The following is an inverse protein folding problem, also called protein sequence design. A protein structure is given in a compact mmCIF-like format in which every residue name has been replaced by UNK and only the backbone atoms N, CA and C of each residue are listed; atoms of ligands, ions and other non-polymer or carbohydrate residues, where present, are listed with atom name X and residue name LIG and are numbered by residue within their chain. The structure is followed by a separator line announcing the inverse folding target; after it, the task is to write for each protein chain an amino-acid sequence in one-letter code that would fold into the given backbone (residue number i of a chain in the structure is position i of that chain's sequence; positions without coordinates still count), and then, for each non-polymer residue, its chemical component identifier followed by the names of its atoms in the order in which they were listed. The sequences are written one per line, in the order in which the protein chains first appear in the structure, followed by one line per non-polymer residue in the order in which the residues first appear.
data_IF_588682957071
#
_entry.id   IF_588682957071
#
_cell.length_a   1.000
_cell.length_b   1.000
_cell.length_c   1.000
_cell.angle_alpha   90.00
_cell.angle_beta   90.00
_cell.angle_gamma   90.00
#
_symmetry.space_group_name_H-M   'P 1'
#
loop_
_entity.id
_entity.type
_entity.pdbx_description
1 polymer ?
#
# COMPACT_ATOMS: atom_id res chain seq x y z
N UNK A 1 35.49 -3.52 42.03
CA UNK A 1 33.78 -3.12 41.53
C UNK A 1 33.46 -2.73 39.91
N UNK A 2 33.62 -3.93 39.08
CA UNK A 2 33.60 -3.66 37.92
C UNK A 2 31.99 -3.28 37.20
N UNK A 3 32.27 -2.64 36.34
CA UNK A 3 30.53 -1.98 35.25
C UNK A 3 30.60 -2.56 34.33
N UNK A 4 29.09 -3.64 34.40
CA UNK A 4 28.75 -4.00 33.34
C UNK A 4 28.04 -3.29 31.89
N UNK A 5 28.68 -2.99 31.00
CA UNK A 5 28.01 -2.48 29.97
C UNK A 5 27.17 -3.41 28.96
N UNK A 6 26.04 -3.20 29.11
CA UNK A 6 25.09 -4.23 28.35
C UNK A 6 24.87 -3.49 27.41
N UNK A 7 25.04 -3.77 26.33
CA UNK A 7 25.12 -3.31 24.96
C UNK A 7 23.88 -4.56 24.14
N UNK A 8 22.50 -4.16 24.14
CA UNK A 8 21.75 -4.42 23.75
C UNK A 8 21.52 -4.74 22.00
N UNK A 9 22.91 -5.89 21.68
CA UNK A 9 22.64 -6.16 19.74
C UNK A 9 21.12 -6.18 19.54
N UNK A 10 20.39 -5.33 19.04
CA UNK A 10 18.91 -5.68 18.19
C UNK A 10 19.87 -6.27 16.81
N UNK A 11 19.59 -7.67 16.56
CA UNK A 11 19.06 -8.26 14.99
C UNK A 11 18.60 -7.95 14.41
N UNK A 12 18.66 -7.50 13.33
CA UNK A 12 18.26 -7.12 12.25
C UNK A 12 18.06 -8.43 10.99
N UNK A 13 18.02 -9.12 11.67
CA UNK A 13 17.95 -10.46 10.84
C UNK A 13 16.78 -11.37 10.33
N UNK A 14 15.59 -10.98 10.38
CA UNK A 14 14.44 -11.57 9.54
C UNK A 14 14.30 -11.20 8.83
N UNK A 15 14.12 -9.66 8.52
CA UNK A 15 13.85 -8.78 7.48
C UNK A 15 14.55 -9.16 6.07
N UNK A 16 15.48 -9.86 6.10
CA UNK A 16 16.41 -10.33 4.53
C UNK A 16 15.90 -11.36 3.98
N UNK A 17 15.42 -12.55 5.07
CA UNK A 17 14.31 -13.52 4.53
C UNK A 17 13.53 -13.26 3.88
N UNK A 18 12.57 -12.43 5.29
CA UNK A 18 10.94 -12.35 4.37
C UNK A 18 11.52 -11.58 2.96
N UNK A 19 12.24 -10.40 2.58
CA UNK A 19 12.16 -10.07 1.57
C UNK A 19 12.92 -10.91 0.66
N UNK A 20 13.32 -12.12 0.73
CA UNK A 20 13.84 -12.83 -0.25
C UNK A 20 12.50 -13.98 -0.33
N UNK A 21 11.65 -13.98 0.34
CA UNK A 21 11.01 -14.59 -0.24
C UNK A 21 9.33 -13.86 -1.01
N UNK A 22 9.00 -12.88 -0.46
CA UNK A 22 8.69 -11.67 -1.56
C UNK A 22 9.06 -11.63 -2.61
N UNK A 23 10.27 -11.42 -3.21
CA UNK A 23 11.47 -11.35 -4.37
C UNK A 23 11.16 -12.52 -5.00
N UNK A 24 10.88 -13.88 -4.49
CA UNK A 24 10.65 -15.45 -5.21
C UNK A 24 8.99 -15.19 -5.77
N UNK A 25 8.49 -14.70 -4.77
CA UNK A 25 6.98 -14.64 -5.40
C UNK A 25 6.58 -13.82 -6.86
N UNK A 26 7.78 -12.65 -7.26
CA UNK A 26 7.70 -11.69 -7.97
C UNK A 26 6.61 -10.79 -7.09
N UNK A 27 7.06 -10.11 -5.33
CA UNK A 27 6.22 -9.37 -5.00
C UNK A 27 7.39 -8.02 -4.90
N UNK A 28 9.12 -8.41 -5.25
CA UNK A 28 10.01 -7.80 -5.34
C UNK A 28 9.58 -6.00 -5.83
N UNK A 29 8.65 -5.99 -6.54
CA UNK A 29 8.39 -4.66 -7.58
C UNK A 29 7.20 -3.55 -6.02
N UNK A 30 7.05 -4.06 -5.00
CA UNK A 30 5.84 -3.13 -3.84
C UNK A 30 7.44 -2.94 -2.82
N UNK A 31 8.53 -3.31 -3.37
CA UNK A 31 9.36 -2.68 -1.96
C UNK A 31 10.12 -1.56 -3.17
N UNK A 32 9.61 -0.18 -3.14
CA UNK A 32 10.07 0.74 -3.81
C UNK A 32 10.94 1.10 -2.72
N UNK A 33 12.62 1.30 -3.02
CA UNK A 33 13.13 2.45 -2.15
C UNK A 33 13.31 3.62 -2.70
N UNK A 34 12.75 4.22 -2.06
CA UNK A 34 12.37 5.98 -2.47
C UNK A 34 13.71 6.90 -3.39
N UNK A 35 14.75 5.64 -3.34
CA UNK A 35 16.32 6.74 -3.70
C UNK A 35 16.58 6.47 -5.25
N UNK A 36 16.65 5.31 -5.83
CA UNK A 36 16.94 5.02 -7.13
C UNK A 36 16.16 5.84 -8.44
N UNK A 37 16.77 7.22 -8.75
CA UNK A 37 16.21 8.30 -9.90
C UNK A 37 17.68 7.49 -10.52
N UNK A 38 16.65 6.60 -11.73
CA UNK A 38 17.46 5.99 -12.87
C UNK A 38 17.13 6.77 -13.89
N UNK A 39 17.98 8.12 -14.66
CA UNK A 39 17.89 8.31 -15.78
C UNK A 39 18.62 7.32 -16.56
N UNK A 40 17.74 7.03 -17.69
CA UNK A 40 18.34 6.60 -19.24
C UNK A 40 17.45 6.66 -20.41
N UNK A 41 17.92 7.36 -21.54
CA UNK A 41 17.33 7.12 -22.78
C UNK A 41 17.75 6.22 -23.39
N UNK A 42 17.33 5.65 -24.54
CA UNK A 42 17.86 4.95 -25.47
C UNK A 42 16.92 5.10 -26.85
N UNK A 43 17.58 4.51 -28.04
CA UNK A 43 17.13 4.90 -29.00
C UNK A 43 16.15 3.26 -29.34
N UNK A 44 15.47 3.76 -30.90
CA UNK A 44 14.68 2.77 -31.40
C UNK A 44 15.34 1.99 -32.42
N UNK A 45 15.41 0.46 -32.52
CA UNK A 45 15.54 -0.44 -33.98
C UNK A 45 14.04 -0.92 -33.92
N UNK A 46 14.04 -1.02 -35.41
CA UNK A 46 12.86 -1.96 -35.54
C UNK A 46 13.15 -3.29 -36.16
N UNK A 47 12.68 -4.15 -35.52
CA UNK A 47 12.76 -5.64 -36.07
C UNK A 47 11.64 -6.54 -36.45
N UNK A 48 11.50 -7.17 -37.48
CA UNK A 48 10.34 -7.70 -37.96
C UNK A 48 9.93 -8.95 -37.42
N UNK A 49 8.82 -9.38 -36.96
CA UNK A 49 8.17 -10.26 -36.78
C UNK A 49 8.53 -11.47 -37.87
N UNK A 50 8.46 -13.04 -37.45
CA UNK A 50 7.14 -13.64 -38.08
C UNK A 50 6.41 -14.72 -37.43
N UNK A 51 5.25 -14.97 -38.10
CA UNK A 51 3.95 -15.22 -37.07
C UNK A 51 3.78 -16.84 -37.06
N UNK A 52 2.86 -16.97 -35.69
CA UNK A 52 2.13 -17.81 -35.11
C UNK A 52 2.39 -19.37 -35.05
N UNK A 53 1.11 -19.62 -33.92
CA UNK A 53 0.60 -20.19 -33.32
C UNK A 53 1.17 -20.77 -31.71
N UNK A 54 0.32 -20.80 -30.91
CA UNK A 54 -0.58 -21.42 -29.73
C UNK A 54 0.89 -22.43 -28.90
N UNK A 55 0.99 -21.35 -27.57
CA UNK A 55 0.66 -22.33 -26.01
C UNK A 55 1.10 -21.30 -25.48
N UNK A 56 0.66 -21.65 -24.19
CA UNK A 56 0.78 -20.87 -23.18
C UNK A 56 2.20 -20.41 -22.58
N UNK A 57 2.61 -19.13 -22.41
CA UNK A 57 4.44 -19.31 -22.35
C UNK A 57 3.99 -18.46 -20.67
N UNK A 58 4.43 -19.59 -19.27
CA UNK A 58 4.99 -19.29 -18.30
C UNK A 58 6.54 -18.65 -18.94
N UNK A 59 5.85 -17.53 -17.88
CA UNK A 59 7.45 -16.67 -18.00
C UNK A 59 9.00 -17.38 -17.31
N UNK A 60 9.40 -18.50 -17.65
CA UNK A 60 10.75 -19.28 -16.95
C UNK A 60 11.69 -17.88 -16.88
N UNK A 61 11.72 -17.33 -15.55
CA UNK A 61 13.10 -16.77 -14.71
C UNK A 61 13.98 -18.21 -15.50
N UNK A 62 14.75 -17.17 -16.08
CA UNK A 62 16.31 -18.15 -16.68
C UNK A 62 16.98 -18.47 -15.65
N UNK A 63 17.33 -19.14 -15.30
CA UNK A 63 17.92 -19.63 -13.44
C UNK A 63 19.85 -19.06 -13.81
N UNK A 64 20.10 -17.70 -14.20
CA UNK A 64 21.03 -17.45 -14.94
C UNK A 64 21.31 -15.89 -14.25
N UNK A 65 20.71 -15.16 -13.64
CA UNK A 65 20.63 -13.58 -12.99
C UNK A 65 20.73 -13.74 -11.38
N UNK A 66 21.95 -14.04 -10.84
CA UNK A 66 22.54 -14.23 -9.47
C UNK A 66 23.79 -15.07 -9.50
N UNK A 67 24.60 -14.18 -9.97
CA UNK A 67 26.50 -14.60 -9.69
C UNK A 67 26.55 -13.80 -8.14
N UNK A 68 26.17 -14.42 -7.22
CA UNK A 68 26.92 -13.86 -6.11
C UNK A 68 28.22 -14.16 -5.64
N UNK A 69 28.85 -13.33 -5.74
CA UNK A 69 30.36 -13.09 -6.07
C UNK A 69 31.09 -13.09 -4.76
N UNK A 70 31.54 -14.60 -4.49
CA UNK A 70 32.13 -14.98 -3.43
C UNK A 70 33.46 -14.11 -3.38
N UNK A 71 33.91 -12.93 -3.06
CA UNK A 71 35.56 -12.80 -3.09
C UNK A 71 36.31 -13.80 -2.40
N UNK A 72 37.27 -14.60 -3.44
CA UNK A 72 38.04 -15.45 -3.16
C UNK A 72 39.26 -14.80 -2.01
N UNK A 73 39.23 -14.96 -0.73
CA UNK A 73 40.34 -14.13 -0.31
C UNK A 73 41.38 -15.53 -0.09
N UNK A 74 42.42 -15.03 -0.79
CA UNK A 74 43.61 -16.07 -1.53
C UNK A 74 44.12 -16.33 0.58
N UNK A 75 44.91 -17.15 0.73
CA UNK A 75 45.54 -17.65 2.12
C UNK A 75 46.74 -16.93 2.19
N UNK A 76 46.82 -16.76 2.92
CA UNK A 76 48.50 -16.35 3.94
C UNK A 76 48.36 -17.07 5.30
N UNK A 77 49.20 -18.26 5.43
CA UNK A 77 49.21 -18.84 6.45
C UNK A 77 49.41 -18.15 8.13
N UNK A 78 48.83 -18.11 9.03
CA UNK A 78 49.61 -19.03 10.38
C UNK A 78 48.81 -18.82 11.31
N UNK A 79 49.22 -20.23 12.22
CA UNK A 79 49.12 -20.65 13.51
C UNK A 79 47.34 -20.72 14.59
N UNK A 80 47.42 -21.46 15.11
CA UNK A 80 47.19 -22.33 16.42
C UNK A 80 46.08 -22.35 16.87
N UNK A 81 45.49 -23.07 16.87
CA UNK A 81 44.37 -23.93 17.81
C UNK A 81 43.69 -23.03 18.82
N UNK A 82 41.98 -23.15 18.43
CA UNK A 82 41.04 -23.47 19.33
C UNK A 82 40.29 -23.67 19.10
N UNK A 83 39.60 -25.01 18.40
CA UNK A 83 38.39 -25.63 18.51
C UNK A 83 37.44 -25.54 19.20
N UNK A 84 36.41 -24.38 19.22
CA UNK A 84 35.00 -24.46 19.89
C UNK A 84 34.21 -24.43 19.09
N UNK A 85 33.40 -25.37 18.94
CA UNK A 85 32.24 -25.89 18.19
C UNK A 85 31.19 -24.49 17.63
N UNK A 86 31.28 -24.06 16.76
CA UNK A 86 30.55 -22.93 15.53
C UNK A 86 29.81 -24.03 14.97
N UNK A 87 28.61 -24.56 15.17
CA UNK A 87 28.05 -24.82 13.85
C UNK A 87 27.70 -23.97 12.95
N UNK A 88 28.98 -24.14 12.28
CA UNK A 88 28.82 -23.31 10.61
C UNK A 88 27.91 -24.79 10.04
N UNK A 89 26.69 -24.00 9.46
CA UNK A 89 26.13 -24.46 8.29
C UNK A 89 26.76 -25.34 7.38
N UNK A 90 26.78 -26.40 6.85
CA UNK A 90 27.29 -26.41 5.00
C UNK A 90 27.16 -25.59 4.07
N UNK A 91 27.84 -25.18 3.61
CA UNK A 91 27.27 -24.49 2.59
C UNK A 91 26.68 -24.87 1.22
N UNK A 92 27.04 -26.44 1.35
CA UNK A 92 25.87 -27.18 1.22
C UNK A 92 24.49 -27.15 0.85
N UNK A 93 24.20 -26.97 1.92
CA UNK A 93 22.39 -26.37 2.55
C UNK A 93 22.11 -25.91 1.68
N UNK A 94 22.69 -24.47 1.22
CA UNK A 94 21.74 -23.20 1.02
C UNK A 94 21.33 -23.63 -0.35
N UNK A 95 22.16 -24.10 -1.41
CA UNK A 95 21.96 -24.33 -2.87
C UNK A 95 20.71 -25.31 -3.08
N UNK A 96 20.35 -26.55 -1.51
CA UNK A 96 19.45 -26.97 -1.94
C UNK A 96 18.54 -26.58 -1.65
N UNK A 97 18.46 -25.62 -0.74
CA UNK A 97 17.13 -25.30 -0.01
C UNK A 97 16.10 -24.33 -0.93
N UNK A 98 17.27 -23.45 -1.93
CA UNK A 98 17.32 -22.59 -3.28
C UNK A 98 16.25 -23.04 -4.36
N UNK A 99 16.97 -24.48 -4.79
CA UNK A 99 16.63 -25.66 -5.73
C UNK A 99 15.58 -26.02 -5.31
N UNK A 100 15.05 -26.37 -3.98
CA UNK A 100 13.91 -26.74 -3.32
C UNK A 100 12.46 -25.66 -3.55
N UNK A 101 12.91 -24.35 -3.10
CA UNK A 101 11.92 -23.44 -3.12
C UNK A 101 11.65 -23.22 -4.36
N UNK A 102 12.72 -23.17 -5.56
CA UNK A 102 12.46 -22.69 -6.75
C UNK A 102 11.46 -23.71 -7.57
N UNK A 103 11.43 -24.48 -7.06
CA UNK A 103 10.56 -25.67 -7.58
C UNK A 103 9.26 -25.86 -7.37
N UNK A 104 8.95 -25.30 -6.03
CA UNK A 104 7.93 -25.10 -5.48
C UNK A 104 6.67 -23.86 -6.71
N UNK A 105 5.39 -24.28 -6.80
CA UNK A 105 4.23 -22.90 -7.08
C UNK A 105 4.24 -22.13 -6.37
N UNK A 106 3.70 -20.77 -7.02
CA UNK A 106 3.60 -19.57 -6.33
C UNK A 106 2.35 -19.86 -5.01
N UNK A 107 1.21 -20.70 -5.55
CA UNK A 107 0.68 -21.16 -4.32
C UNK A 107 0.82 -21.51 -3.34
N UNK A 108 1.92 -22.46 -3.11
CA UNK A 108 2.53 -23.45 -2.00
C UNK A 108 3.71 -22.50 -1.56
N UNK A 109 4.11 -21.51 -2.13
CA UNK A 109 5.20 -20.36 -1.39
C UNK A 109 4.20 -19.27 -0.50
N UNK A 110 3.21 -19.22 -0.94
CA UNK A 110 2.37 -18.33 -0.35
C UNK A 110 2.07 -18.87 0.93
N UNK A 111 1.47 -20.08 0.43
CA UNK A 111 0.75 -21.18 2.02
C UNK A 111 1.67 -20.85 2.62
N UNK A 112 3.20 -21.51 3.01
CA UNK A 112 4.66 -21.73 3.46
C UNK A 112 4.82 -20.10 4.31
N UNK A 113 4.78 -19.12 3.34
CA UNK A 113 4.89 -17.68 3.99
C UNK A 113 3.71 -17.48 5.02
N UNK A 114 2.85 -17.55 4.41
CA UNK A 114 1.09 -17.43 5.62
C UNK A 114 1.41 -18.08 6.85
N UNK A 115 1.71 -19.28 6.93
CA UNK A 115 1.72 -20.62 7.85
C UNK A 115 2.84 -20.33 8.74
N UNK A 116 3.98 -19.39 8.24
CA UNK A 116 5.14 -19.08 8.91
C UNK A 116 5.24 -18.00 9.28
N UNK A 117 4.07 -16.65 8.83
CA UNK A 117 3.81 -15.50 9.43
C UNK A 117 2.53 -16.25 10.74
N UNK A 118 1.43 -16.89 10.29
CA UNK A 118 0.70 -17.09 11.46
C UNK A 118 1.30 -17.64 13.07
N UNK A 119 2.21 -18.37 12.38
CA UNK A 119 3.07 -18.76 14.26
C UNK A 119 3.97 -17.99 14.43
N UNK A 120 4.57 -17.14 14.06
CA UNK A 120 5.05 -15.93 14.50
C UNK A 120 3.93 -15.07 15.47
N UNK A 121 2.86 -14.85 14.67
CA UNK A 121 1.76 -13.85 14.86
C UNK A 121 1.31 -14.48 16.12
N UNK A 122 1.14 -15.88 16.57
CA UNK A 122 0.14 -16.46 17.51
C UNK A 122 1.26 -16.78 19.01
N UNK A 123 2.43 -17.00 18.70
CA UNK A 123 3.95 -16.74 19.30
C UNK A 123 3.87 -15.20 20.09
N UNK A 124 3.42 -14.06 19.43
CA UNK A 124 3.41 -12.90 20.17
C UNK A 124 2.58 -12.51 21.10
N UNK A 125 1.62 -12.82 21.13
CA UNK A 125 0.24 -13.00 22.07
C UNK A 125 0.60 -13.95 23.55
N UNK A 126 2.35 -14.17 23.60
CA UNK A 126 3.07 -14.39 24.54
C UNK A 126 4.21 -13.50 24.67
N UNK A 127 3.93 -12.02 24.68
CA UNK A 127 5.15 -11.15 25.04
C UNK A 127 5.19 -11.06 27.01
N UNK A 128 5.70 -11.76 27.31
CA UNK A 128 5.75 -11.56 28.84
C UNK A 128 5.73 -10.22 29.03
N UNK A 129 4.98 -9.78 29.35
CA UNK A 129 4.54 -8.64 30.76
C UNK A 129 6.24 -7.97 31.17
N UNK A 130 6.80 -7.18 30.56
CA UNK A 130 8.22 -6.48 30.60
C UNK A 130 7.91 -5.59 31.46
N UNK A 131 6.28 -4.47 31.81
CA UNK A 131 6.14 -3.63 32.57
C UNK A 131 6.12 -3.78 34.21
N UNK A 132 6.20 -4.51 34.70
CA UNK A 132 5.94 -5.13 36.15
C UNK A 132 7.35 -4.49 36.89
N UNK A 133 8.62 -3.79 36.82
CA UNK A 133 9.17 -3.17 37.73
C UNK A 133 9.82 -1.38 37.07
N UNK A 134 8.68 -0.97 37.80
CA UNK A 134 8.78 0.84 37.57
C UNK A 134 7.95 0.99 38.93
N UNK A 135 7.69 0.40 40.08
CA UNK A 135 7.52 0.72 41.29
C UNK A 135 8.93 0.98 42.28
N UNK A 136 9.23 2.49 41.80
CA UNK A 136 10.19 3.09 42.55
C UNK A 136 10.79 4.25 42.41
N UNK A 137 10.32 5.57 43.71
CA UNK A 137 10.65 6.38 43.77
C UNK A 137 10.27 7.77 42.67
N UNK A 138 9.00 8.40 43.01
CA UNK A 138 8.61 9.44 42.26
C UNK A 138 9.79 10.42 42.61
N UNK A 139 10.34 11.21 41.75
CA UNK A 139 10.22 12.13 41.30
C UNK A 139 9.70 12.33 39.80
N UNK A 140 8.44 13.82 39.93
CA UNK A 140 7.69 13.82 38.79
C UNK A 140 9.21 14.95 37.94
N UNK A 141 9.49 14.77 36.98
CA UNK A 141 10.41 15.56 35.81
C UNK A 141 8.96 15.61 35.00
N UNK A 142 8.84 17.17 34.94
CA UNK A 142 7.75 17.55 34.43
C UNK A 142 8.19 17.45 32.36
N UNK A 143 9.14 16.71 32.33
CA UNK A 143 9.85 16.48 30.92
C UNK A 143 8.65 15.42 30.24
N UNK A 144 8.49 14.55 30.38
CA UNK A 144 7.15 13.65 29.61
C UNK A 144 6.29 13.96 28.69
N UNK A 145 5.47 15.18 29.44
CA UNK A 145 5.07 15.64 28.56
C UNK A 145 5.00 15.77 27.14
N UNK A 146 5.90 16.21 27.29
CA UNK A 146 7.01 16.96 25.61
C UNK A 146 7.31 15.88 25.06
N UNK A 147 7.42 14.52 25.43
CA UNK A 147 7.65 13.56 24.07
C UNK A 147 6.83 12.31 23.54
N UNK A 148 5.76 13.15 24.02
CA UNK A 148 4.59 11.80 23.62
C UNK A 148 3.87 12.40 22.18
N UNK A 149 3.83 14.34 22.46
CA UNK A 149 3.10 15.19 20.64
C UNK A 149 4.08 14.90 19.90
N UNK A 150 6.03 14.45 19.98
CA UNK A 150 6.82 14.45 19.23
C UNK A 150 6.74 13.12 18.27
N UNK A 151 5.99 11.89 18.83
CA UNK A 151 5.68 10.92 17.83
C UNK A 151 4.46 10.67 17.24
N UNK A 152 3.27 11.78 17.74
CA UNK A 152 1.92 11.18 16.76
C UNK A 152 2.11 12.16 15.99
N UNK A 153 3.18 13.23 15.61
CA UNK A 153 3.57 13.86 14.51
C UNK A 153 4.29 12.92 13.02
N UNK A 154 5.01 12.37 13.62
CA UNK A 154 5.61 11.31 13.18
C UNK A 154 4.86 10.38 12.20
N UNK A 155 3.91 9.54 12.69
CA UNK A 155 2.79 8.73 12.29
C UNK A 155 1.70 8.94 11.09
N UNK A 156 1.43 10.56 11.47
CA UNK A 156 0.55 11.21 10.14
C UNK A 156 1.22 11.48 9.42
N UNK A 157 2.79 11.97 9.20
CA UNK A 157 3.33 11.82 8.55
C UNK A 157 3.81 10.47 7.10
N UNK A 158 3.88 9.34 7.69
CA UNK A 158 3.96 8.16 6.92
C UNK A 158 2.35 7.57 6.44
N UNK A 159 1.57 8.02 6.92
CA UNK A 159 0.11 7.45 6.76
C UNK A 159 -0.12 8.59 4.99
N UNK A 160 0.40 9.90 5.30
CA UNK A 160 0.28 10.78 4.40
C UNK A 160 0.97 10.40 3.11
N UNK A 161 2.04 10.17 3.49
CA UNK A 161 3.08 8.94 2.45
C UNK A 161 2.65 8.47 1.32
N UNK A 162 2.39 7.31 2.49
CA UNK A 162 1.85 6.35 1.96
C UNK A 162 0.33 6.74 0.89
N UNK A 163 -0.16 7.59 1.11
CA UNK A 163 -1.86 8.19 0.59
C UNK A 163 -1.35 8.73 -0.68
N UNK A 164 -0.02 9.35 -0.76
CA UNK A 164 0.49 10.15 -1.85
C UNK A 164 1.47 9.03 -2.97
N UNK A 165 1.61 8.45 -2.28
CA UNK A 165 2.43 6.86 -2.92
C UNK A 165 0.90 6.23 -3.59
N UNK A 166 -0.26 6.03 -2.98
CA UNK A 166 -1.37 5.50 -3.80
C UNK A 166 -2.22 5.99 -5.04
N UNK A 167 -2.06 7.75 -5.20
CA UNK A 167 -2.36 8.63 -5.71
C UNK A 167 -1.29 8.66 -6.83
N UNK A 168 0.32 8.67 -6.77
CA UNK A 168 0.87 8.77 -8.00
C UNK A 168 1.01 7.36 -8.68
N UNK A 169 1.04 6.16 -8.15
CA UNK A 169 0.59 5.23 -8.38
C UNK A 169 -0.53 4.71 -9.37
N UNK A 170 -2.04 5.34 -8.73
CA UNK A 170 -3.63 5.31 -9.66
C UNK A 170 -2.95 6.33 -10.37
N UNK A 171 -2.02 7.23 -10.72
CA UNK A 171 -2.25 8.15 -12.16
C UNK A 171 -1.62 7.49 -12.68
N UNK A 172 -0.42 7.10 -12.62
CA UNK A 172 0.67 6.08 -13.33
C UNK A 172 0.26 5.25 -14.08
N UNK A 173 -0.67 4.28 -13.36
CA UNK A 173 -1.65 3.10 -14.04
C UNK A 173 -2.93 3.78 -14.58
N UNK A 174 -3.58 4.94 -14.36
CA UNK A 174 -4.36 5.56 -15.50
C UNK A 174 -3.70 5.97 -16.72
N UNK A 175 -2.40 6.64 -16.71
CA UNK A 175 -2.16 7.47 -18.34
C UNK A 175 -1.11 6.26 -18.90
N UNK A 176 -0.59 5.15 -18.42
CA UNK A 176 0.33 3.96 -18.37
C UNK A 176 0.16 3.39 -20.37
N UNK A 177 -0.91 3.14 -20.75
CA UNK A 177 -1.72 3.57 -22.03
C UNK A 177 -1.86 4.31 -22.96
N UNK A 178 -1.76 5.76 -22.64
CA UNK A 178 -1.98 6.90 -23.61
C UNK A 178 -0.91 7.13 -24.55
N UNK A 179 0.21 6.58 -24.86
CA UNK A 179 1.11 6.52 -25.49
C UNK A 179 0.80 5.60 -26.72
N UNK A 180 -0.23 4.60 -26.24
CA UNK A 180 -0.30 3.14 -26.94
C UNK A 180 -1.48 3.47 -28.37
N UNK A 181 -1.79 2.84 -29.05
CA UNK A 181 -2.84 2.98 -30.40
C UNK A 181 -4.29 2.11 -29.35
N UNK A 182 -5.22 3.11 -29.82
CA UNK A 182 -6.64 2.51 -29.40
C UNK A 182 -6.95 0.83 -28.88
N UNK A 183 -6.38 0.14 -30.40
CA UNK A 183 -6.26 -1.39 -30.46
C UNK A 183 -5.28 -2.17 -29.41
N UNK A 184 -3.95 -1.55 -29.20
CA UNK A 184 -3.39 -1.70 -28.18
C UNK A 184 -3.61 -1.93 -26.45
N UNK A 185 -4.50 -0.34 -26.45
CA UNK A 185 -4.97 -0.14 -25.37
C UNK A 185 -5.90 -0.82 -24.80
N UNK A 186 -7.16 -1.47 -25.73
CA UNK A 186 -7.66 -2.25 -25.52
C UNK A 186 -6.91 -3.85 -25.10
N UNK A 187 -6.10 -4.01 -25.83
CA UNK A 187 -5.24 -5.48 -25.23
C UNK A 187 -4.58 -5.44 -23.97
N UNK A 188 -4.23 -4.36 -23.32
CA UNK A 188 -3.79 -4.14 -22.46
C UNK A 188 -4.43 -4.04 -21.17
N UNK A 189 -5.91 -3.12 -21.47
CA UNK A 189 -6.95 -3.00 -20.38
C UNK A 189 -7.36 -3.83 -19.29
N UNK A 190 -7.02 -5.10 -19.56
CA UNK A 190 -7.34 -5.98 -18.67
C UNK A 190 -5.94 -6.36 -17.42
N UNK A 191 -5.24 -5.74 -18.35
CA UNK A 191 -3.78 -5.74 -16.96
C UNK A 191 -3.95 -4.49 -16.19
N UNK A 192 -4.56 -3.14 -16.79
CA UNK A 192 -4.42 -2.42 -16.20
C UNK A 192 -5.14 -1.85 -15.13
N UNK A 193 -6.54 -3.01 -15.27
CA UNK A 193 -7.76 -3.55 -14.40
C UNK A 193 -7.26 -4.07 -13.08
N UNK A 194 -6.86 -5.27 -13.12
CA UNK A 194 -5.87 -6.02 -12.05
C UNK A 194 -4.91 -4.99 -11.39
N UNK A 195 -4.01 -4.26 -12.39
CA UNK A 195 -3.09 -3.39 -11.40
C UNK A 195 -4.34 -2.72 -10.47
N UNK A 196 -5.43 -2.32 -11.00
CA UNK A 196 -6.53 -1.10 -9.74
C UNK A 196 -6.56 -2.08 -8.77
N UNK A 197 -7.04 -3.44 -9.08
CA UNK A 197 -7.59 -4.16 -7.90
C UNK A 197 -6.78 -4.59 -7.11
N UNK A 198 -5.00 -4.74 -6.89
CA UNK A 198 -4.40 -4.79 -6.24
C UNK A 198 -4.32 -3.87 -5.37
N UNK A 199 -4.53 -2.35 -6.27
CA UNK A 199 -3.90 -0.85 -5.60
C UNK A 199 -4.91 -1.24 -4.32
N UNK A 200 -6.35 -1.38 -4.61
CA UNK A 200 -7.61 -1.12 -3.91
C UNK A 200 -7.30 -2.00 -2.15
N UNK A 201 -7.20 -3.59 -2.92
CA UNK A 201 -6.51 -4.22 -1.98
C UNK A 201 -5.61 -3.85 -0.74
N UNK A 202 -4.62 -3.34 -1.26
CA UNK A 202 -3.39 -2.96 -0.17
C UNK A 202 -3.91 -1.80 0.47
N UNK A 203 -5.15 -0.95 -0.28
CA UNK A 203 -5.27 0.13 0.38
C UNK A 203 -6.67 -0.28 1.80
N UNK A 204 -6.89 -1.65 1.30
CA UNK A 204 -7.81 -2.14 2.76
C UNK A 204 -6.93 -2.96 3.68
N UNK A 205 -5.66 -3.11 3.30
CA UNK A 205 -4.47 -3.66 4.58
C UNK A 205 -4.07 -1.81 5.59
N UNK A 206 -4.76 -0.64 5.01
CA UNK A 206 -4.47 0.67 5.91
C UNK A 206 -6.08 0.65 6.57
N UNK A 207 -6.97 0.03 6.25
CA UNK A 207 -7.95 -0.33 7.48
C UNK A 207 -7.85 -0.30 8.72
N UNK A 208 -6.74 -1.36 9.26
CA UNK A 208 -6.11 -1.96 10.93
C UNK A 208 -6.19 -0.53 11.53
N UNK A 209 -5.33 0.29 10.50
CA UNK A 209 -4.28 1.06 11.51
C UNK A 209 -5.32 2.67 11.14
N UNK A 210 -5.45 3.14 10.28
CA UNK A 210 -6.49 4.22 9.55
C UNK A 210 -7.72 4.05 9.13
N UNK A 211 -8.95 3.81 9.00
CA UNK A 211 -9.90 3.88 8.09
C UNK A 211 -10.25 4.64 7.45
N UNK A 212 -9.79 6.18 7.88
CA UNK A 212 -10.09 7.14 7.38
C UNK A 212 -9.44 7.44 6.35
N UNK A 213 -7.62 7.08 6.44
CA UNK A 213 -6.77 6.80 5.29
C UNK A 213 -7.26 5.76 3.95
N UNK A 214 -7.73 4.77 4.66
CA UNK A 214 -8.26 3.62 3.73
C UNK A 214 -9.28 4.23 2.80
N UNK A 215 -10.52 5.05 3.35
CA UNK A 215 -11.96 5.58 2.42
C UNK A 215 -10.89 6.34 1.73
N UNK A 216 -10.18 7.38 1.87
CA UNK A 216 -9.52 8.37 1.19
C UNK A 216 -8.44 7.70 -0.36
N UNK A 217 -8.10 6.55 0.12
CA UNK A 217 -6.91 5.94 -0.79
C UNK A 217 -8.10 5.85 -1.80
N UNK A 218 -9.19 4.66 -1.47
CA UNK A 218 -9.73 4.47 -2.04
C UNK A 218 -10.50 5.11 -3.17
N UNK A 219 -10.71 6.19 -2.75
CA UNK A 219 -11.29 7.81 -3.54
C UNK A 219 -10.50 7.72 -4.28
N UNK A 220 -9.27 8.16 -3.97
CA UNK A 220 -8.09 8.90 -4.90
C UNK A 220 -7.32 7.46 -5.93
N UNK A 221 -7.77 6.56 -5.57
CA UNK A 221 -7.73 4.96 -6.41
C UNK A 221 -8.52 5.60 -8.14
N UNK A 222 -9.77 5.73 -7.30
CA UNK A 222 -11.23 5.75 -8.30
C UNK A 222 -10.85 7.77 -9.18
N UNK A 223 -10.97 8.68 -8.58
CA UNK A 223 -11.08 9.58 -9.21
C UNK A 223 -9.76 9.59 -10.19
N UNK A 224 -7.97 8.73 -10.00
CA UNK A 224 -7.42 8.76 -10.95
C UNK A 224 -7.27 8.07 -11.70
N UNK A 225 -8.17 6.95 -11.76
CA UNK A 225 -8.92 5.98 -13.16
C UNK A 225 -9.78 6.35 -13.70
N UNK A 226 -10.94 7.37 -13.12
CA UNK A 226 -11.52 7.96 -14.18
C UNK A 226 -10.94 9.30 -15.51
N UNK A 227 -9.42 8.99 -14.93
CA UNK A 227 -8.61 10.30 -15.86
C UNK A 227 -8.63 9.10 -17.13
N UNK A 228 -8.21 7.72 -17.00
CA UNK A 228 -7.47 7.02 -17.86
C UNK A 228 -8.43 6.76 -19.60
N UNK A 229 -7.80 6.74 -20.48
CA UNK A 229 -8.18 6.72 -21.63
C UNK A 229 -9.87 6.21 -22.15
N UNK A 230 -11.07 6.61 -22.88
CA UNK A 230 -12.58 5.88 -22.63
C UNK A 230 -12.58 4.44 -22.56
N UNK A 231 -11.68 3.92 -23.72
CA UNK A 231 -11.82 2.34 -23.90
C UNK A 231 -11.26 1.65 -22.63
N UNK A 232 -9.91 2.02 -21.68
CA UNK A 232 -9.20 1.59 -21.15
C UNK A 232 -10.50 1.58 -19.48
N UNK A 233 -11.31 2.85 -19.68
CA UNK A 233 -11.64 3.45 -18.49
C UNK A 233 -13.31 2.07 -18.43
N UNK A 234 -13.92 2.20 -19.87
CA UNK A 234 -14.98 1.07 -20.07
C UNK A 234 -14.63 -0.32 -19.77
N UNK A 235 -13.41 -1.01 -19.81
CA UNK A 235 -12.99 -2.00 -19.17
C UNK A 235 -12.86 -2.06 -18.40
N UNK A 236 -12.03 -1.41 -17.32
CA UNK A 236 -12.03 -0.93 -15.79
C UNK A 236 -13.24 -0.77 -15.13
N UNK A 237 -14.40 -0.46 -15.49
CA UNK A 237 -15.70 -0.50 -14.84
C UNK A 237 -16.55 -1.23 -15.09
N UNK A 238 -16.76 -1.42 -16.52
CA UNK A 238 -17.66 -2.58 -17.16
C UNK A 238 -17.19 -4.11 -17.25
N UNK A 239 -16.06 -3.98 -17.62
CA UNK A 239 -15.55 -5.32 -17.11
C UNK A 239 -15.21 -5.92 -16.12
N UNK A 240 -13.92 -5.23 -15.75
CA UNK A 240 -13.24 -5.71 -14.60
C UNK A 240 -14.02 -5.14 -13.24
N UNK A 241 -15.14 -4.85 -13.24
CA UNK A 241 -16.23 -4.52 -12.27
C UNK A 241 -15.56 -3.45 -11.37
N UNK A 242 -14.65 -2.78 -11.52
CA UNK A 242 -13.88 -1.75 -10.59
C UNK A 242 -14.75 -0.82 -9.76
N UNK A 243 -15.71 -0.53 -9.87
CA UNK A 243 -16.80 0.20 -9.29
C UNK A 243 -17.36 -0.17 -8.31
N UNK A 244 -17.53 -1.93 -8.66
CA UNK A 244 -18.26 -2.55 -7.50
C UNK A 244 -17.03 -2.86 -6.48
N UNK A 245 -16.33 -3.38 -6.79
CA UNK A 245 -15.01 -3.55 -5.81
C UNK A 245 -15.01 -2.53 -4.41
N UNK A 246 -15.28 -1.06 -5.43
CA UNK A 246 -14.54 -0.12 -4.47
C UNK A 246 -15.78 -0.10 -3.77
N UNK A 247 -16.54 0.02 -4.11
CA UNK A 247 -18.20 0.41 -3.22
C UNK A 247 -18.20 -0.89 -2.00
N UNK A 248 -18.16 -1.93 -1.99
CA UNK A 248 -18.00 -3.32 -1.58
C UNK A 248 -16.91 -2.96 -0.32
N UNK A 249 -15.82 -2.31 -0.46
CA UNK A 249 -15.09 -2.02 0.16
C UNK A 249 -15.13 -1.18 0.92
N UNK A 250 -15.76 0.48 0.27
CA UNK A 250 -15.50 1.15 1.10
C UNK A 250 -17.22 0.88 2.47
N UNK A 251 -18.07 0.11 1.89
CA UNK A 251 -18.70 -0.31 2.38
C UNK A 251 -18.59 -1.20 4.01
N UNK A 252 -17.34 -2.04 3.70
CA UNK A 252 -17.27 -2.87 4.90
C UNK A 252 -16.32 -2.11 6.03
N UNK A 253 -15.54 -1.23 5.25
CA UNK A 253 -14.60 -0.47 6.00
C UNK A 253 -15.91 0.63 7.27
N UNK A 254 -16.89 1.10 6.37
CA UNK A 254 -17.63 1.98 7.51
C UNK A 254 -18.74 1.20 8.12
N UNK A 255 -18.81 -0.23 7.83
CA UNK A 255 -19.84 -1.26 8.53
C UNK A 255 -18.74 -1.21 9.99
N UNK A 256 -17.81 -2.12 9.88
CA UNK A 256 -16.88 -2.07 10.74
C UNK A 256 -16.34 -1.12 11.51
N UNK A 257 -16.77 0.08 11.12
CA UNK A 257 -16.26 1.19 11.97
C UNK A 257 -17.63 1.69 12.80
N UNK A 258 -18.41 1.82 12.26
CA UNK A 258 -19.64 2.04 13.08
C UNK A 258 -19.70 0.99 14.42
N UNK A 259 -19.37 -0.13 14.64
CA UNK A 259 -19.38 -0.49 15.78
C UNK A 259 -18.24 -0.50 16.72
N UNK A 260 -17.22 0.28 16.15
CA UNK A 260 -15.91 0.07 17.20
C UNK A 260 -16.21 1.58 18.27
N UNK A 261 -15.06 1.73 19.15
CA UNK A 261 -15.12 2.91 19.77
C UNK A 261 -15.02 4.31 19.58
N UNK A 262 -16.20 5.12 20.21
CA UNK A 262 -16.61 6.08 19.41
C UNK A 262 -15.02 7.64 19.84
N UNK A 263 -14.26 6.92 21.13
CA UNK A 263 -12.94 8.09 21.20
C UNK A 263 -11.86 7.94 19.93
N UNK A 264 -11.22 6.63 19.67
CA UNK A 264 -10.33 6.27 18.72
C UNK A 264 -11.06 7.02 17.13
N UNK A 265 -12.08 7.38 17.14
CA UNK A 265 -13.04 7.48 15.77
C UNK A 265 -12.60 9.14 15.68
N UNK A 266 -12.70 9.82 16.65
CA UNK A 266 -12.44 11.66 16.92
C UNK A 266 -11.13 12.15 16.17
N UNK A 267 -9.72 11.19 17.12
CA UNK A 267 -8.70 11.60 17.36
C UNK A 267 -7.97 11.49 15.38
N UNK A 268 -8.42 10.41 14.79
CA UNK A 268 -8.06 9.73 13.28
C UNK A 268 -8.81 10.89 12.40
N UNK A 269 -9.56 11.18 12.66
CA UNK A 269 -10.23 12.56 11.98
C UNK A 269 -9.92 14.03 11.82
N UNK A 270 -9.65 14.25 13.37
CA UNK A 270 -8.91 15.33 13.59
C UNK A 270 -7.65 16.26 12.73
N UNK A 271 -6.40 14.74 12.31
CA UNK A 271 -5.81 14.61 11.63
C UNK A 271 -5.47 14.71 10.31
N UNK A 272 -6.74 13.80 9.73
CA UNK A 272 -6.47 13.92 8.50
C UNK A 272 -7.18 14.58 7.90
N UNK A 273 -8.65 15.15 8.47
CA UNK A 273 -9.34 15.98 8.06
C UNK A 273 -8.52 17.13 7.02
N UNK A 274 -7.52 17.81 7.93
CA UNK A 274 -6.69 18.77 7.58
C UNK A 274 -5.73 18.31 5.68
N UNK A 275 -5.50 17.30 5.95
CA UNK A 275 -5.12 16.74 4.71
C UNK A 275 -6.00 16.24 3.74
N UNK A 276 -6.51 16.04 4.26
CA UNK A 276 -7.69 15.36 2.98
C UNK A 276 -8.01 16.17 1.80
N UNK A 277 -8.34 17.48 2.58
CA UNK A 277 -8.58 18.40 1.84
C UNK A 277 -7.58 18.84 0.70
N UNK A 278 -6.15 18.97 1.33
CA UNK A 278 -4.72 18.70 0.43
C UNK A 278 -4.58 18.02 -0.53
N UNK A 279 -4.50 16.93 -0.05
CA UNK A 279 -5.00 15.66 -1.09
C UNK A 279 -5.91 15.64 -2.12
N UNK A 280 -6.98 15.45 -1.93
CA UNK A 280 -8.72 15.86 -2.51
C UNK A 280 -7.88 17.18 -4.11
N UNK A 281 -7.85 18.60 -3.20
CA UNK A 281 -7.87 19.75 -4.11
C UNK A 281 -6.86 20.02 -4.93
N UNK A 282 -5.60 18.72 -4.75
CA UNK A 282 -4.59 18.25 -5.59
C UNK A 282 -5.31 17.47 -6.62
N UNK A 283 -6.27 16.72 -6.56
CA UNK A 283 -6.08 16.03 -7.98
C UNK A 283 -7.03 16.60 -8.84
N UNK A 284 -6.67 16.46 -10.18
CA UNK A 284 -7.76 17.76 -11.19
C UNK A 284 -8.67 17.15 -12.19
N UNK A 285 -9.36 16.84 -10.84
CA UNK A 285 -11.13 16.52 -11.17
C UNK A 285 -12.00 17.94 -11.05
N UNK A 286 -11.01 19.14 -10.49
CA UNK A 286 -11.81 20.44 -10.45
C UNK A 286 -11.91 21.38 -11.93
N UNK A 287 -12.21 20.37 -12.83
CA UNK A 287 -12.98 20.74 -14.35
C UNK A 287 -14.00 20.39 -14.52
N UNK A 288 -15.25 21.62 -14.61
CA UNK A 288 -16.21 21.58 -14.82
C UNK A 288 -17.17 21.22 -13.73
N UNK A 289 -17.65 22.01 -12.54
CA UNK A 289 -18.81 23.10 -12.66
C UNK A 289 -18.33 24.54 -12.07
N UNK A 290 -17.88 25.50 -13.06
CA UNK A 290 -18.00 27.00 -12.73
C UNK A 290 -19.19 27.75 -12.17
N UNK A 291 -20.29 27.27 -11.89
CA UNK A 291 -21.58 27.76 -11.59
C UNK A 291 -21.32 29.02 -11.22
N UNK A 292 -21.46 30.24 -11.93
CA UNK A 292 -21.34 31.24 -11.59
C UNK A 292 -21.92 32.12 -10.29
N UNK A 293 -21.54 31.62 -9.11
CA UNK A 293 -21.50 32.19 -8.12
C UNK A 293 -20.97 33.60 -8.28
N UNK A 294 -21.46 34.51 -9.06
CA UNK A 294 -21.31 35.80 -9.39
C UNK A 294 -21.75 36.53 -7.87
N UNK A 295 -20.32 36.31 -6.91
CA UNK A 295 -20.45 37.07 -6.00
C UNK A 295 -19.69 38.87 -6.25
N UNK A 296 -21.44 39.27 -5.83
CA UNK A 296 -21.41 40.69 -5.95
C UNK A 296 -21.43 40.67 -4.42
N UNK A 297 -20.94 41.79 -3.77
CA UNK A 297 -20.94 42.27 -2.47
C UNK A 297 -19.77 41.19 -1.15
N UNK A 298 -18.69 42.09 -1.12
CA UNK A 298 -17.88 42.83 0.20
C UNK A 298 -17.98 41.78 1.25
N UNK A 299 -17.09 41.58 2.29
CA UNK A 299 -16.49 41.79 3.01
C UNK A 299 -17.46 40.72 4.16
N UNK A 300 -17.14 39.41 4.53
CA UNK A 300 -17.00 39.27 6.19
C UNK A 300 -16.34 37.99 5.89
N UNK A 301 -15.62 37.65 6.78
CA UNK A 301 -14.34 36.61 6.81
C UNK A 301 -14.98 35.55 7.87
N UNK A 302 -15.73 34.45 7.16
CA UNK A 302 -16.51 33.11 7.45
C UNK A 302 -15.39 31.92 7.58
N UNK A 303 -14.79 32.26 7.97
CA UNK A 303 -13.88 30.83 8.28
C UNK A 303 -14.89 29.79 8.83
N UNK A 304 -14.33 28.17 8.17
CA UNK A 304 -14.93 27.07 8.71
C UNK A 304 -15.83 26.91 7.85
N UNK A 305 -15.91 26.17 6.84
CA UNK A 305 -17.18 25.86 5.47
C UNK A 305 -16.24 24.29 5.23
N UNK A 306 -14.84 23.98 5.51
CA UNK A 306 -14.33 22.88 5.06
C UNK A 306 -14.47 21.16 5.66
N UNK A 307 -15.23 21.34 6.13
CA UNK A 307 -15.42 19.96 6.75
C UNK A 307 -15.72 18.77 5.93
N UNK A 308 -16.88 19.39 5.00
CA UNK A 308 -17.14 18.38 4.65
C UNK A 308 -17.17 17.58 2.69
N UNK A 309 -16.11 18.31 2.33
CA UNK A 309 -15.58 18.48 0.85
C UNK A 309 -15.46 16.75 0.45
N UNK A 310 -14.89 16.16 1.66
CA UNK A 310 -14.12 14.22 0.66
C UNK A 310 -15.62 13.96 0.64
N UNK A 311 -16.89 14.21 1.87
CA UNK A 311 -18.61 13.83 1.70
C UNK A 311 -19.15 13.92 0.43
N UNK A 312 -18.66 14.84 0.09
CA UNK A 312 -19.51 15.67 -1.70
C UNK A 312 -18.97 14.81 -2.57
N UNK A 313 -17.31 14.51 -2.36
CA UNK A 313 -16.88 13.73 -3.45
C UNK A 313 -17.24 12.73 -3.10
N UNK A 314 -16.85 11.84 -2.16
CA UNK A 314 -17.44 10.76 -2.35
C UNK A 314 -18.96 10.38 -2.79
N UNK A 315 -19.95 11.46 -2.64
CA UNK A 315 -20.89 11.28 -2.94
C UNK A 315 -21.45 11.52 -4.73
N UNK A 316 -20.06 12.33 -5.32
CA UNK A 316 -20.14 12.53 -6.53
C UNK A 316 -19.66 11.20 -7.30
N UNK A 317 -18.69 10.93 -7.09
CA UNK A 317 -18.05 9.44 -7.03
C UNK A 317 -19.07 8.36 -7.23
N UNK A 318 -19.51 8.18 -6.23
CA UNK A 318 -20.53 7.26 -6.03
C UNK A 318 -21.40 7.34 -7.14
N UNK A 319 -22.37 8.53 -7.19
CA UNK A 319 -22.79 8.54 -8.53
C UNK A 319 -22.68 8.50 -9.72
N UNK A 320 -21.09 8.93 -10.32
CA UNK A 320 -20.47 8.63 -11.01
C UNK A 320 -20.24 7.25 -11.68
N UNK A 321 -19.77 6.23 -10.93
CA UNK A 321 -19.75 4.90 -10.88
C UNK A 321 -20.54 3.98 -11.06
N UNK A 322 -22.00 4.95 -10.11
CA UNK A 322 -22.96 4.11 -10.80
C UNK A 322 -24.18 4.20 -12.31
N UNK A 323 -23.58 5.39 -12.79
CA UNK A 323 -23.29 5.65 -14.19
C UNK A 323 -22.68 5.20 -14.86
N UNK A 324 -21.23 4.51 -14.91
CA UNK A 324 -20.63 3.31 -15.64
C UNK A 324 -21.00 1.57 -15.61
N UNK A 325 -21.71 1.41 -14.33
CA UNK A 325 -22.03 0.37 -14.10
C UNK A 325 -23.51 0.14 -14.53
N UNK A 326 -24.20 0.27 -15.36
CA UNK A 326 -25.30 0.15 -16.03
C UNK A 326 -26.12 -1.23 -15.48
N UNK A 327 -25.07 -2.34 -15.74
CA UNK A 327 -25.35 -3.68 -15.17
C UNK A 327 -25.30 -4.23 -13.57
N UNK A 328 -25.25 -3.39 -13.28
CA UNK A 328 -25.39 -3.63 -11.74
C UNK A 328 -27.11 -3.62 -10.89
N UNK A 329 -27.74 -4.23 -10.52
CA UNK A 329 -28.81 -4.50 -9.68
C UNK A 329 -29.28 -4.09 -8.76
N UNK A 330 -27.97 -4.08 -7.88
CA UNK A 330 -27.98 -3.26 -6.06
C UNK A 330 -27.71 -1.60 -6.51
N UNK A 331 -27.94 -1.43 -7.12
CA UNK A 331 -27.65 0.24 -7.23
C UNK A 331 -27.75 1.04 -6.07
N UNK A 332 -28.83 0.71 -5.18
CA UNK A 332 -29.14 0.94 -3.77
C UNK A 332 -27.77 1.14 -3.08
N UNK A 333 -26.46 0.56 -3.53
CA UNK A 333 -25.14 0.20 -2.58
C UNK A 333 -24.50 1.10 -2.68
N UNK A 334 -24.64 2.28 -3.67
CA UNK A 334 -23.55 2.98 -3.87
C UNK A 334 -24.33 4.50 -3.14
N UNK A 335 -25.53 4.67 -3.02
CA UNK A 335 -26.37 5.28 -1.88
C UNK A 335 -26.27 5.14 -0.76
N UNK A 336 -25.82 3.46 -0.31
CA UNK A 336 -25.76 3.21 1.08
C UNK A 336 -24.48 3.68 1.69
N UNK A 337 -23.67 3.70 0.72
CA UNK A 337 -21.96 3.93 1.31
C UNK A 337 -21.87 5.74 1.82
N UNK A 338 -22.92 6.24 0.88
CA UNK A 338 -22.84 7.86 1.35
C UNK A 338 -23.63 7.70 2.52
N UNK A 339 -25.09 7.55 2.79
CA UNK A 339 -25.60 7.52 3.49
C UNK A 339 -24.76 7.17 5.19
N UNK A 340 -23.39 5.72 5.07
CA UNK A 340 -23.25 5.49 6.01
C UNK A 340 -21.78 6.38 5.69
N UNK A 341 -21.35 6.68 5.36
CA UNK A 341 -20.33 7.62 5.66
C UNK A 341 -20.52 9.37 6.11
N UNK A 342 -21.99 9.49 5.94
CA UNK A 342 -22.62 10.72 6.31
C UNK A 342 -22.77 10.04 8.03
N UNK A 343 -23.33 8.97 8.32
CA UNK A 343 -23.30 8.43 9.74
C UNK A 343 -22.22 8.35 10.15
N UNK A 344 -20.75 8.38 9.69
CA UNK A 344 -19.61 7.76 10.10
C UNK A 344 -18.79 9.32 10.44
N UNK A 345 -19.20 10.44 9.44
CA UNK A 345 -19.46 12.00 9.98
C UNK A 345 -19.42 12.43 10.88
N UNK A 346 -20.97 12.06 11.34
CA UNK A 346 -21.67 12.48 12.15
C UNK A 346 -21.53 12.25 13.72
N UNK A 347 -21.19 11.19 14.05
CA UNK A 347 -20.54 10.68 15.35
C UNK A 347 -18.91 11.39 15.39
N UNK A 348 -18.89 12.55 15.07
CA UNK A 348 -17.29 13.12 15.13
C UNK A 348 -17.33 14.62 14.98
#
# INVERSE_FOLDING_TARGET
MPQYNNTVIATNKPKRIFNYFLSLIGLDRFIINPNDHDDDQYHGQLQKQPSSSSTSSCSFLTASTLIVSHHHLDKNDHDDSNKNNRNVLPSSDVWTLQSWIGGLSKSVLCQIVWMGLMRYHDSTYYWPELEQVKEGNGIFDDNYDKQEEENDQEEDNDVLQELKTIQEQANKLSHRLDTLRPSEQFAHAAQVAQEFQQLIRLCVHLLHENPFAAILGLILIVQQSFGAPPEVRQHIYYQAKLGRLVVLELESILKYHHHGNKQQQQQYQQNISHHANYLVSCAPFNNSNNYNTKNNSNDDVDEVKNTNDWLEQLEHLCAKLARYDTTWEFRQEYQNVVQLAEQFSSIT
#
